data_IF_361917254242
#
_entry.id   IF_361917254242
#
_cell.length_a   1.000
_cell.length_b   1.000
_cell.length_c   1.000
_cell.angle_alpha   90.00
_cell.angle_beta   90.00
_cell.angle_gamma   90.00
#
_symmetry.space_group_name_H-M   'P 1'
#
loop_
_entity.id
_entity.type
_entity.pdbx_description
1 polymer ?
#
# COMPACT_ATOMS: atom_id res chain seq x y z
N UNK A 1 1.06 -30.29 36.33
CA UNK A 1 -0.13 -29.80 35.89
C UNK A 1 -0.49 -28.27 35.60
N UNK A 2 -0.78 -27.44 37.33
CA UNK A 2 -0.94 -26.62 38.10
C UNK A 2 -0.26 -25.55 37.66
N UNK A 3 1.18 -25.52 37.70
CA UNK A 3 2.49 -24.96 37.30
C UNK A 3 2.10 -24.13 36.07
N UNK A 4 1.65 -25.02 34.90
CA UNK A 4 2.08 -24.60 33.59
C UNK A 4 1.26 -23.64 33.05
N UNK A 5 -0.40 -23.96 33.75
CA UNK A 5 -1.65 -23.33 33.81
C UNK A 5 -1.38 -21.65 34.43
N UNK A 6 -1.00 -21.50 35.13
CA UNK A 6 -0.78 -20.55 36.00
C UNK A 6 0.35 -19.73 35.02
N UNK A 7 1.54 -20.37 34.88
CA UNK A 7 2.56 -19.57 33.92
C UNK A 7 1.84 -19.09 32.76
N UNK A 8 0.81 -19.86 32.12
CA UNK A 8 0.44 -19.56 30.44
C UNK A 8 0.01 -18.44 30.93
N UNK A 9 -1.43 -18.18 31.97
CA UNK A 9 -1.98 -17.04 32.34
C UNK A 9 -1.03 -15.92 32.76
N UNK A 10 -0.08 -16.33 33.47
CA UNK A 10 0.61 -14.43 33.12
C UNK A 10 1.37 -14.54 32.74
N UNK A 11 1.93 -15.11 31.33
CA UNK A 11 2.16 -14.83 30.50
C UNK A 11 1.64 -14.59 29.38
N UNK A 12 0.12 -14.72 29.13
CA UNK A 12 -0.87 -13.51 28.47
C UNK A 12 -1.50 -12.78 28.95
N UNK A 13 -1.32 -12.77 30.26
CA UNK A 13 -1.43 -11.03 30.99
C UNK A 13 -0.56 -10.41 30.73
N UNK A 14 0.46 -11.29 31.06
CA UNK A 14 1.91 -9.81 30.64
C UNK A 14 1.88 -9.40 29.39
N UNK A 15 1.51 -10.34 28.45
CA UNK A 15 1.85 -9.77 26.69
C UNK A 15 0.72 -9.17 26.34
N UNK A 16 -0.54 -8.91 27.04
CA UNK A 16 -1.62 -8.15 27.26
C UNK A 16 -1.49 -6.65 27.47
N UNK A 17 -0.48 -6.76 28.66
CA UNK A 17 -0.57 -5.33 29.45
C UNK A 17 0.76 -4.72 29.07
N UNK A 18 1.34 -5.69 28.13
CA UNK A 18 2.64 -4.98 27.70
C UNK A 18 2.11 -4.47 26.16
N UNK A 19 1.34 -5.39 25.42
CA UNK A 19 0.75 -4.80 24.12
C UNK A 19 0.02 -3.04 24.17
N UNK A 20 -0.81 -2.91 25.58
CA UNK A 20 -1.78 -2.01 26.10
C UNK A 20 -0.47 -0.85 26.17
N UNK A 21 0.65 -1.24 27.47
CA UNK A 21 1.56 -0.82 27.71
C UNK A 21 2.50 0.49 26.42
N UNK A 22 2.58 -0.74 25.27
CA UNK A 22 3.30 -0.55 24.22
C UNK A 22 3.02 0.28 23.53
N UNK A 23 1.42 1.29 23.93
CA UNK A 23 0.88 1.89 22.80
C UNK A 23 0.04 0.97 21.58
N UNK A 24 0.13 -0.05 21.37
CA UNK A 24 0.25 -1.07 20.14
C UNK A 24 -0.75 -0.44 19.32
N UNK A 25 -1.76 -0.71 19.95
CA UNK A 25 -3.24 0.15 19.19
C UNK A 25 -3.14 1.92 18.84
N UNK A 26 -2.77 2.35 19.24
CA UNK A 26 -2.50 3.71 18.92
C UNK A 26 -1.62 3.92 17.54
N UNK A 27 -0.34 2.87 17.89
CA UNK A 27 0.41 2.96 16.46
C UNK A 27 -0.20 2.11 15.19
N UNK A 28 -1.20 1.71 15.57
CA UNK A 28 -1.81 0.57 14.21
C UNK A 28 -2.77 1.49 14.04
N UNK A 29 -3.34 2.08 14.78
CA UNK A 29 -4.90 3.28 14.26
C UNK A 29 -4.05 4.35 13.43
N UNK A 30 -2.67 5.07 13.74
CA UNK A 30 -1.48 5.79 13.49
C UNK A 30 -1.64 5.32 11.83
N UNK A 31 -0.70 4.25 11.92
CA UNK A 31 -0.23 3.70 10.75
C UNK A 31 -1.63 2.67 9.35
N UNK A 32 -2.91 2.77 10.34
CA UNK A 32 -4.26 2.72 9.79
C UNK A 32 -4.58 3.89 9.16
N UNK A 33 -4.54 4.86 9.57
CA UNK A 33 -4.93 6.24 9.64
C UNK A 33 -4.43 6.69 8.06
N UNK A 34 -2.38 6.56 8.23
CA UNK A 34 -1.58 6.90 7.18
C UNK A 34 -1.76 6.49 5.70
N UNK A 35 -2.03 5.05 6.00
CA UNK A 35 -2.11 4.23 4.82
C UNK A 35 -3.51 4.63 3.80
N UNK A 36 -4.61 4.44 4.92
CA UNK A 36 -5.62 5.08 4.29
C UNK A 36 -5.72 6.15 3.65
N UNK A 37 -5.50 7.13 3.94
CA UNK A 37 -4.70 8.76 3.78
C UNK A 37 -4.16 8.63 2.18
N UNK A 38 -3.41 7.81 2.30
CA UNK A 38 -2.21 7.52 0.89
C UNK A 38 -3.19 7.20 -0.20
N UNK A 39 -4.26 6.47 0.18
CA UNK A 39 -4.65 5.55 -1.30
C UNK A 39 -5.31 6.40 -1.76
N UNK A 40 -5.89 7.17 -1.69
CA UNK A 40 -6.38 8.57 -2.68
C UNK A 40 -5.07 9.02 -3.56
N UNK A 41 -3.85 9.91 -3.19
CA UNK A 41 -2.93 9.73 -3.63
C UNK A 41 -2.45 8.96 -4.90
N UNK A 42 -2.19 7.78 -4.42
CA UNK A 42 -1.65 6.72 -4.86
C UNK A 42 -2.27 6.25 -6.05
N UNK A 43 -3.80 6.24 -6.04
CA UNK A 43 -4.46 6.12 -7.12
C UNK A 43 -4.74 7.05 -7.91
N UNK A 44 -4.73 8.36 -7.92
CA UNK A 44 -4.15 9.11 -8.76
C UNK A 44 -3.21 8.88 -9.69
N UNK A 45 -2.22 9.01 -8.92
CA UNK A 45 -0.89 8.74 -9.92
C UNK A 45 -0.65 7.44 -11.04
N UNK A 46 -1.45 6.85 -10.08
CA UNK A 46 -1.40 4.76 -10.93
C UNK A 46 -2.91 4.98 -12.24
N UNK A 47 -3.76 6.04 -12.02
CA UNK A 47 -4.11 6.55 -13.01
C UNK A 47 -3.72 7.24 -14.09
N UNK A 48 -3.20 8.26 -13.61
CA UNK A 48 -2.15 9.03 -14.53
C UNK A 48 -1.34 8.08 -15.49
N UNK A 49 -0.66 7.47 -14.70
CA UNK A 49 0.34 6.70 -15.74
C UNK A 49 -0.07 5.86 -16.25
N UNK A 50 -1.18 4.84 -16.51
CA UNK A 50 -2.07 4.25 -16.61
C UNK A 50 -2.71 4.98 -18.08
N UNK A 51 -3.34 6.03 -17.76
CA UNK A 51 -3.96 6.67 -18.95
C UNK A 51 -2.88 7.27 -19.56
N UNK A 52 -1.69 7.73 -19.46
CA UNK A 52 -0.85 8.05 -20.51
C UNK A 52 -0.50 6.57 -21.01
N UNK A 53 -0.24 5.75 -20.84
CA UNK A 53 0.52 4.50 -21.48
C UNK A 53 -1.08 3.70 -21.97
N UNK A 54 -2.22 3.96 -22.20
CA UNK A 54 -3.12 2.90 -22.36
C UNK A 54 -4.52 3.93 -22.77
N UNK A 55 -4.33 4.76 -22.38
CA UNK A 55 -5.37 5.87 -22.27
C UNK A 55 -6.71 6.15 -21.43
N UNK A 56 -7.15 6.90 -20.43
CA UNK A 56 -7.79 7.55 -19.31
C UNK A 56 -8.99 6.65 -19.42
N UNK A 57 -9.66 6.27 -20.36
CA UNK A 57 -11.06 5.55 -20.49
C UNK A 57 -10.82 3.81 -20.23
N UNK A 58 -9.69 3.61 -20.76
CA UNK A 58 -9.01 2.06 -20.32
C UNK A 58 -8.87 2.19 -19.39
N UNK A 59 -7.74 3.05 -18.98
CA UNK A 59 -7.07 2.55 -17.58
C UNK A 59 -8.53 2.32 -16.53
N UNK A 60 -9.12 3.23 -16.74
CA UNK A 60 -10.80 3.57 -15.92
C UNK A 60 -11.30 1.98 -15.69
N UNK A 61 -11.20 1.63 -16.59
CA UNK A 61 -12.53 0.42 -16.70
C UNK A 61 -11.61 -0.67 -16.04
N UNK A 62 -10.05 -1.09 -16.22
CA UNK A 62 -9.51 -1.60 -16.29
C UNK A 62 -9.49 -2.03 -14.54
N UNK A 63 -9.15 -0.88 -13.79
CA UNK A 63 -9.15 -0.67 -12.48
C UNK A 63 -10.34 -0.57 -11.83
N UNK A 64 -11.41 -0.45 -12.60
CA UNK A 64 -12.53 -0.81 -11.81
C UNK A 64 -13.12 -1.86 -11.67
N UNK A 65 -12.63 -2.70 -13.00
CA UNK A 65 -12.93 -4.12 -12.86
C UNK A 65 -12.19 -5.02 -11.57
N UNK A 66 -10.61 -4.70 -11.67
CA UNK A 66 -9.85 -4.94 -10.71
C UNK A 66 -10.24 -4.73 -9.10
N UNK A 67 -10.49 -4.02 -8.74
CA UNK A 67 -11.04 -3.21 -7.64
C UNK A 67 -12.33 -3.77 -7.49
N UNK A 68 -13.74 -4.32 -8.06
CA UNK A 68 -14.76 -4.81 -7.82
C UNK A 68 -14.33 -6.28 -8.00
N UNK A 69 -13.07 -6.89 -8.66
CA UNK A 69 -13.10 -8.22 -8.43
C UNK A 69 -12.61 -8.30 -6.79
N UNK A 70 -11.69 -7.41 -6.29
CA UNK A 70 -11.07 -7.59 -4.72
C UNK A 70 -12.02 -6.84 -3.62
N UNK A 71 -12.97 -6.22 -3.79
CA UNK A 71 -13.08 -5.28 -2.88
C UNK A 71 -14.61 -5.15 -2.72
N UNK A 72 -15.73 -5.71 -3.81
CA UNK A 72 -16.62 -5.60 -3.79
C UNK A 72 -17.64 -4.22 -4.46
N UNK A 73 -18.36 -4.21 -5.03
CA UNK A 73 -19.23 -2.88 -5.61
C UNK A 73 -18.92 -1.17 -4.94
N UNK A 74 -18.88 -1.47 -3.81
CA UNK A 74 -19.12 -0.40 -2.57
C UNK A 74 -17.47 0.30 -2.64
N UNK A 75 -16.70 -0.60 -3.05
CA UNK A 75 -14.85 0.00 -3.17
C UNK A 75 -14.99 0.07 -4.51
N UNK A 76 -15.84 -0.29 -5.26
CA UNK A 76 -15.66 0.39 -6.39
C UNK A 76 -16.22 1.51 -7.08
N UNK A 77 -17.42 1.96 -6.51
CA UNK A 77 -17.57 2.96 -6.46
C UNK A 77 -16.62 4.16 -5.81
N UNK A 78 -16.08 4.12 -4.81
CA UNK A 78 -15.18 4.90 -4.04
C UNK A 78 -14.06 5.44 -5.03
N UNK A 79 -13.45 4.40 -6.18
CA UNK A 79 -12.13 4.35 -6.88
C UNK A 79 -13.49 5.26 -7.92
N UNK A 80 -14.02 5.04 -8.63
CA UNK A 80 -14.76 5.38 -9.25
C UNK A 80 -15.09 7.12 -9.02
N UNK A 81 -15.46 7.61 -8.03
CA UNK A 81 -15.61 8.72 -7.65
C UNK A 81 -14.07 9.34 -7.38
N UNK A 82 -13.44 8.63 -6.80
CA UNK A 82 -11.69 9.10 -7.06
C UNK A 82 -11.16 9.50 -8.32
N UNK A 83 -11.22 8.42 -9.49
CA UNK A 83 -11.33 8.80 -10.13
C UNK A 83 -11.66 10.17 -11.62
N UNK A 84 -12.89 10.11 -10.89
CA UNK A 84 -13.86 11.11 -12.23
C UNK A 84 -13.60 12.51 -11.77
N UNK A 85 -13.38 12.39 -10.29
CA UNK A 85 -12.29 13.70 -9.94
C UNK A 85 -11.03 14.16 -10.71
N UNK A 86 -10.43 12.89 -10.33
CA UNK A 86 -8.74 12.92 -11.11
C UNK A 86 -8.75 13.22 -12.00
N UNK A 87 -9.78 12.59 -13.35
CA UNK A 87 -9.48 13.04 -14.59
C UNK A 87 -10.23 14.40 -15.32
N UNK A 88 -10.82 15.06 -14.47
CA UNK A 88 -11.29 16.25 -14.94
C UNK A 88 -10.29 16.97 -15.15
N UNK A 89 -9.78 17.48 -16.99
CA UNK A 89 -8.26 17.91 -17.07
C UNK A 89 -7.89 19.29 -16.65
N UNK A 90 -8.83 19.81 -15.53
CA UNK A 90 -8.02 21.02 -15.01
C UNK A 90 -7.01 20.82 -13.53
N UNK A 91 -7.11 19.75 -13.33
CA UNK A 91 -5.90 19.33 -12.77
C UNK A 91 -4.16 19.62 -12.88
N UNK A 92 -4.48 20.93 -13.10
CA UNK A 92 -2.86 21.28 -13.12
C UNK A 92 -1.80 20.52 -12.59
N UNK A 93 -0.50 21.12 -13.45
CA UNK A 93 0.86 20.29 -12.58
C UNK A 93 0.67 20.42 -11.46
N UNK A 94 0.35 21.84 -10.90
CA UNK A 94 0.09 21.91 -9.21
C UNK A 94 -0.48 20.72 -8.15
N UNK A 95 -1.82 20.23 -8.66
CA UNK A 95 -2.39 19.34 -8.09
C UNK A 95 -1.63 18.04 -8.15
N UNK A 96 -1.22 17.78 -9.39
CA UNK A 96 0.09 16.38 -9.39
C UNK A 96 1.03 16.46 -8.22
N UNK A 97 1.66 17.82 -8.12
CA UNK A 97 3.06 18.08 -7.60
C UNK A 97 2.37 17.80 -6.01
N UNK A 98 0.89 18.81 -5.77
CA UNK A 98 0.60 18.33 -4.55
C UNK A 98 0.07 16.90 -3.98
N UNK A 99 -0.59 16.30 -4.62
CA UNK A 99 -0.81 14.72 -4.41
C UNK A 99 0.96 14.09 -4.39
N UNK A 100 1.68 14.28 -5.23
CA UNK A 100 3.03 13.68 -5.03
C UNK A 100 3.53 13.57 -4.09
N UNK A 101 3.52 14.89 -3.34
CA UNK A 101 3.96 15.71 -1.75
C UNK A 101 3.09 15.20 -0.77
N UNK A 102 1.82 14.83 -0.91
CA UNK A 102 0.81 14.06 -0.10
C UNK A 102 1.13 12.76 0.13
N UNK A 103 1.12 12.12 -1.15
CA UNK A 103 1.72 10.98 -0.88
C UNK A 103 3.01 10.61 -0.07
N UNK A 104 4.04 11.57 -0.21
CA UNK A 104 5.58 11.43 -0.31
C UNK A 104 5.36 11.38 1.79
N UNK A 105 5.05 12.39 2.20
CA UNK A 105 4.58 13.04 3.69
C UNK A 105 3.80 11.56 4.23
N UNK A 106 2.33 11.71 3.57
CA UNK A 106 1.84 10.16 4.61
C UNK A 106 2.23 9.06 4.17
N UNK A 107 2.85 8.27 3.31
CA UNK A 107 3.49 7.05 3.44
C UNK A 107 5.24 7.37 4.01
N UNK A 108 5.71 7.84 3.96
CA UNK A 108 7.13 8.24 5.55
C UNK A 108 6.02 8.41 6.31
N UNK A 109 4.61 8.97 7.22
CA UNK A 109 3.99 8.75 8.32
C UNK A 109 4.32 7.50 9.01
N UNK A 110 3.46 6.09 7.74
CA UNK A 110 3.42 4.65 8.16
C UNK A 110 4.89 4.36 8.95
N UNK A 111 5.67 4.46 7.76
CA UNK A 111 7.20 3.87 8.25
C UNK A 111 7.84 4.81 9.61
N UNK A 112 7.63 5.96 9.86
CA UNK A 112 7.83 6.60 10.88
C UNK A 112 7.76 5.94 12.13
N UNK A 113 6.42 5.54 11.83
CA UNK A 113 5.14 5.43 12.93
C UNK A 113 5.45 3.57 13.46
N UNK A 114 5.93 3.27 12.64
CA UNK A 114 6.60 1.77 12.47
C UNK A 114 7.77 1.60 12.96
N UNK A 115 8.70 2.55 12.70
CA UNK A 115 9.90 2.70 13.34
C UNK A 115 9.44 2.89 15.12
N UNK A 116 9.02 4.02 15.42
CA UNK A 116 8.59 3.96 17.08
C UNK A 116 7.81 3.17 17.50
N UNK A 117 6.91 2.60 17.10
CA UNK A 117 5.99 1.24 17.63
C UNK A 117 7.43 0.44 17.47
N UNK A 118 8.10 -0.27 17.05
CA UNK A 118 9.03 -0.97 16.85
C UNK A 118 10.61 -0.89 18.06
N UNK A 119 10.51 0.85 17.86
CA UNK A 119 11.69 1.06 19.13
C UNK A 119 10.88 0.98 20.84
N UNK A 120 9.06 1.12 20.63
CA UNK A 120 8.81 1.43 22.02
C UNK A 120 8.37 -0.28 22.11
N UNK A 121 7.97 -1.21 21.14
CA UNK A 121 7.98 -2.44 22.30
C UNK A 121 9.36 -2.99 22.09
N UNK A 122 10.57 -2.75 21.43
CA UNK A 122 12.07 -3.74 21.98
C UNK A 122 12.76 -2.66 23.22
N UNK A 123 12.13 -1.61 23.69
CA UNK A 123 12.64 -0.97 24.76
C UNK A 123 13.55 -0.27 24.21
N UNK A 124 13.91 0.54 22.98
CA UNK A 124 14.77 1.06 22.41
C UNK A 124 15.11 2.31 22.45
N UNK A 125 15.63 2.85 23.97
CA UNK A 125 16.03 4.50 23.61
C UNK A 125 16.30 5.08 22.24
N UNK A 126 15.85 6.13 21.90
CA UNK A 126 15.77 6.38 20.62
C UNK A 126 17.28 7.64 21.12
N UNK A 127 18.18 6.80 20.63
CA UNK A 127 19.55 7.59 20.63
C UNK A 127 19.47 8.79 19.03
N UNK A 128 19.42 9.81 19.84
CA UNK A 128 19.58 10.87 19.09
C UNK A 128 18.81 11.24 17.44
N UNK A 129 17.73 11.82 17.22
CA UNK A 129 17.05 11.69 15.53
C UNK A 129 18.28 12.65 15.11
N UNK A 130 19.39 12.23 14.35
CA UNK A 130 20.00 12.70 13.12
C UNK A 130 19.45 12.68 12.14
N UNK A 131 18.98 14.01 11.35
CA UNK A 131 18.41 13.96 10.04
C UNK A 131 18.94 13.10 9.22
N UNK A 132 19.97 12.67 9.26
CA UNK A 132 20.55 11.72 8.27
C UNK A 132 20.88 10.07 8.28
N UNK A 133 20.14 10.03 9.83
CA UNK A 133 19.62 8.65 10.07
C UNK A 133 18.39 8.18 9.94
N UNK A 134 17.50 9.06 10.00
CA UNK A 134 16.16 9.18 9.66
C UNK A 134 16.14 8.98 8.13
N UNK A 135 16.86 9.89 7.30
CA UNK A 135 16.95 10.20 5.64
C UNK A 135 17.27 8.67 5.50
N UNK A 136 18.67 8.21 6.18
CA UNK A 136 19.26 6.34 5.31
C UNK A 136 17.87 5.47 5.69
N UNK A 137 17.46 5.56 6.79
CA UNK A 137 15.89 4.56 7.33
C UNK A 137 14.68 5.00 6.15
N UNK A 138 14.52 5.66 5.99
CA UNK A 138 13.39 5.75 4.75
C UNK A 138 13.77 5.45 3.11
N UNK A 139 15.12 5.96 3.04
CA UNK A 139 15.63 5.39 1.48
C UNK A 139 15.71 3.58 1.92
N UNK A 140 15.70 3.26 2.85
CA UNK A 140 16.02 1.95 2.99
C UNK A 140 14.49 1.17 2.59
N UNK A 141 13.28 1.88 3.02
CA UNK A 141 12.17 1.32 3.18
C UNK A 141 11.19 1.68 2.06
N UNK A 142 12.06 2.68 1.42
CA UNK A 142 11.48 3.16 0.08
C UNK A 142 11.71 2.20 -1.14
N UNK A 143 13.32 2.10 -1.09
CA UNK A 143 14.59 0.72 -1.64
C UNK A 143 13.23 -0.38 -2.00
N UNK A 144 12.61 -0.74 -0.49
CA UNK A 144 11.85 -2.30 -0.30
C UNK A 144 10.91 -1.75 -1.18
N UNK A 145 10.35 -1.17 -0.93
CA UNK A 145 8.96 -0.87 -1.80
C UNK A 145 9.06 -0.35 -3.07
N UNK A 146 10.27 0.15 -3.92
CA UNK A 146 10.25 0.18 -4.85
C UNK A 146 10.81 -1.30 -5.36
N UNK A 147 11.68 -2.24 -4.91
CA UNK A 147 11.79 -3.24 -5.23
C UNK A 147 10.59 -4.51 -5.40
N UNK A 148 9.71 -4.16 -4.18
CA UNK A 148 8.27 -5.05 -4.20
C UNK A 148 7.29 -4.55 -5.66
N UNK A 149 7.34 -3.32 -5.37
CA UNK A 149 6.59 -3.08 -6.40
C UNK A 149 7.07 -3.11 -8.09
N UNK A 150 8.35 -2.90 -8.26
CA UNK A 150 9.15 -3.78 -9.37
C UNK A 150 8.71 -4.73 -9.79
N UNK A 151 9.00 -5.80 -8.52
CA UNK A 151 9.00 -7.35 -8.46
C UNK A 151 6.99 -7.61 -8.72
N UNK A 152 5.93 -6.94 -8.56
CA UNK A 152 4.85 -7.24 -9.03
C UNK A 152 4.52 -6.32 -10.48
N UNK A 153 5.18 -5.71 -10.80
CA UNK A 153 5.35 -4.81 -12.48
C UNK A 153 5.55 -6.10 -13.33
N UNK A 154 6.96 -6.82 -12.53
CA UNK A 154 7.74 -8.07 -13.70
C UNK A 154 6.88 -9.23 -13.56
N UNK A 155 5.76 -9.63 -12.19
CA UNK A 155 4.63 -10.06 -12.60
C UNK A 155 3.56 -10.14 -13.39
N UNK A 156 3.14 -8.74 -13.43
CA UNK A 156 2.08 -8.51 -14.09
C UNK A 156 2.18 -8.93 -15.65
N UNK A 157 3.92 -8.25 -16.16
CA UNK A 157 4.05 -8.28 -17.60
C UNK A 157 4.23 -9.93 -17.99
N UNK A 158 4.73 -10.49 -17.07
CA UNK A 158 4.88 -12.33 -17.64
C UNK A 158 3.26 -12.39 -17.29
N UNK A 159 2.53 -12.46 -16.66
CA UNK A 159 1.49 -12.57 -16.60
C UNK A 159 0.71 -11.93 -17.95
N UNK A 160 0.56 -10.94 -18.44
CA UNK A 160 -0.30 -10.38 -19.54
C UNK A 160 0.34 -10.94 -20.75
N UNK A 161 1.62 -11.57 -20.99
CA UNK A 161 2.75 -12.05 -21.87
C UNK A 161 2.00 -13.17 -21.85
N UNK A 162 2.16 -14.21 -20.61
CA UNK A 162 1.27 -15.69 -20.74
C UNK A 162 -0.17 -15.25 -21.46
N UNK A 163 -1.05 -14.64 -20.92
CA UNK A 163 -2.38 -14.48 -21.95
C UNK A 163 -2.56 -14.26 -23.06
N UNK A 164 -1.68 -13.37 -23.19
CA UNK A 164 -1.86 -13.07 -24.83
C UNK A 164 -1.05 -14.07 -25.84
N UNK A 165 0.25 -14.79 -25.26
CA UNK A 165 0.26 -16.49 -26.13
C UNK A 165 -0.79 -17.49 -25.78
N UNK A 166 -1.30 -17.52 -24.89
CA UNK A 166 -2.67 -18.43 -25.09
C UNK A 166 -3.62 -17.76 -26.07
N UNK A 167 -3.99 -16.63 -26.11
CA UNK A 167 -4.79 -16.20 -26.50
C UNK A 167 -4.30 -16.63 -28.46
N UNK A 168 -3.01 -16.32 -28.62
CA UNK A 168 -2.71 -16.69 -30.11
C UNK A 168 -2.78 -18.04 -30.34
N UNK A 169 -2.35 -18.78 -29.28
CA UNK A 169 -2.34 -20.23 -29.56
C UNK A 169 -3.88 -20.82 -29.52
N UNK A 170 -4.60 -20.36 -28.72
CA UNK A 170 -5.91 -21.24 -28.92
C UNK A 170 -6.58 -20.25 -30.44
N UNK A 171 -5.77 -19.01 -30.99
CA UNK A 171 -6.67 -18.53 -31.96
C UNK A 171 -6.44 -19.57 -33.07
N UNK A 172 -4.93 -20.11 -32.94
CA UNK A 172 -4.51 -21.07 -34.20
C UNK A 172 -4.81 -22.86 -34.02
N UNK A 173 -4.60 -23.14 -32.67
CA UNK A 173 -5.29 -24.37 -32.25
C UNK A 173 -6.73 -24.30 -31.82
N UNK A 174 -7.92 -25.10 -32.51
CA UNK A 174 -8.96 -25.33 -32.56
C UNK A 174 -9.10 -26.07 -31.25
N UNK A 175 -8.61 -26.48 -29.93
CA UNK A 175 -8.99 -26.94 -28.96
C UNK A 175 -8.60 -26.55 -27.61
N UNK A 176 -9.85 -26.09 -26.97
CA UNK A 176 -11.24 -26.58 -26.57
C UNK A 176 -12.03 -25.87 -25.58
N UNK A 177 -13.08 -25.72 -25.68
CA UNK A 177 -13.99 -24.76 -24.33
C UNK A 177 -13.38 -24.13 -23.20
#
# INVERSE_FOLDING_TARGET
MWNVAKDGWTLLKESILGFINDNALSHGAAMAFYATTSLAPILLIVVAIAGMAFGNDAAQLALSAQMAGLMGPQSAELLQATIENASHKEAGTVASILGLVTLLVTASGVFGEMQVALNEIWKVKPGGTSISRLVRARAASLGLVAALGFLLLVSLVVSAAISALGDIINAYLPFGT
#
